data_IF_984760418386
#
_entry.id   IF_984760418386
#
_cell.length_a   1.000
_cell.length_b   1.000
_cell.length_c   1.000
_cell.angle_alpha   90.00
_cell.angle_beta   90.00
_cell.angle_gamma   90.00
#
_symmetry.space_group_name_H-M   'P 1'
#
loop_
_entity.id
_entity.type
_entity.pdbx_description
1 polymer ?
#
# COMPACT_ATOMS: atom_id res chain seq x y z
N UNK A 1 -15.10 -7.21 -5.56
CA UNK A 1 -14.51 -5.84 -5.85
C UNK A 1 -13.59 -5.20 -4.88
N UNK A 2 -12.64 -4.97 -5.40
CA UNK A 2 -11.40 -4.17 -4.64
C UNK A 2 -12.20 -2.91 -4.08
N UNK A 3 -11.62 -2.75 -2.75
CA UNK A 3 -12.13 -1.62 -1.99
C UNK A 3 -11.87 -0.23 -2.61
N UNK A 4 -10.70 0.11 -3.28
CA UNK A 4 -10.96 1.31 -4.28
C UNK A 4 -11.89 1.22 -5.31
N UNK A 5 -12.49 0.52 -5.44
CA UNK A 5 -13.77 0.15 -6.40
C UNK A 5 -15.17 1.09 -5.85
N UNK A 6 -15.16 0.02 -4.56
CA UNK A 6 -16.18 0.63 -3.77
C UNK A 6 -16.31 1.66 -3.54
N UNK A 7 -15.05 2.42 -3.10
CA UNK A 7 -15.27 4.21 -2.50
C UNK A 7 -15.23 4.82 -3.84
N UNK A 8 -14.70 4.42 -4.83
CA UNK A 8 -15.10 5.11 -6.30
C UNK A 8 -16.49 5.33 -6.33
N UNK A 9 -17.20 4.04 -6.32
CA UNK A 9 -18.73 3.73 -6.63
C UNK A 9 -19.20 4.75 -5.55
N UNK A 10 -19.08 4.68 -4.33
CA UNK A 10 -19.99 5.53 -4.22
C UNK A 10 -19.74 6.73 -3.76
N UNK A 11 -18.12 7.13 -3.96
CA UNK A 11 -18.25 8.89 -4.18
C UNK A 11 -18.95 9.52 -5.74
N UNK A 12 -19.09 8.18 -6.66
CA UNK A 12 -20.31 8.81 -7.95
C UNK A 12 -21.62 8.85 -7.60
N UNK A 13 -22.30 8.08 -7.07
CA UNK A 13 -23.32 7.87 -6.32
C UNK A 13 -23.46 9.45 -5.78
N UNK A 14 -22.55 9.76 -4.57
CA UNK A 14 -23.16 10.27 -4.24
C UNK A 14 -22.83 11.78 -4.82
N UNK A 15 -21.94 12.34 -5.37
CA UNK A 15 -21.62 13.23 -6.68
C UNK A 15 -22.78 13.34 -7.62
N UNK A 16 -23.86 12.36 -8.17
CA UNK A 16 -24.52 11.92 -8.58
C UNK A 16 -25.62 12.28 -8.37
N UNK A 17 -26.14 12.02 -6.84
CA UNK A 17 -27.16 12.37 -6.34
C UNK A 17 -27.45 13.97 -5.61
N UNK A 18 -26.32 14.32 -5.27
CA UNK A 18 -25.99 15.59 -5.33
C UNK A 18 -26.27 16.46 -6.56
N UNK A 19 -26.04 16.06 -7.13
CA UNK A 19 -26.22 16.61 -9.13
C UNK A 19 -27.52 16.47 -9.13
N UNK A 20 -28.24 15.39 -9.29
CA UNK A 20 -29.75 15.47 -9.71
C UNK A 20 -30.77 15.79 -8.67
N UNK A 21 -30.66 16.23 -7.48
CA UNK A 21 -31.18 16.92 -6.19
C UNK A 21 -30.91 18.73 -6.62
N UNK A 22 -29.97 18.90 -6.82
CA UNK A 22 -29.42 20.37 -7.40
C UNK A 22 -30.13 20.81 -8.28
N UNK A 23 -30.48 20.08 -9.83
CA UNK A 23 -30.72 20.16 -10.73
C UNK A 23 -32.27 20.08 -10.47
N UNK A 24 -32.89 19.06 -9.88
CA UNK A 24 -34.28 19.27 -9.65
C UNK A 24 -34.94 19.94 -8.53
N UNK A 25 -33.92 20.78 -7.81
CA UNK A 25 -34.51 21.97 -7.13
C UNK A 25 -34.12 22.84 -7.99
N UNK A 26 -33.34 23.42 -8.57
CA UNK A 26 -33.54 24.32 -9.80
C UNK A 26 -34.33 24.44 -10.79
N UNK A 27 -35.07 23.32 -11.43
CA UNK A 27 -35.64 23.34 -12.34
C UNK A 27 -37.19 23.39 -11.84
N UNK A 28 -37.84 23.00 -10.56
CA UNK A 28 -38.96 22.98 -10.08
C UNK A 28 -39.00 24.23 -9.22
N UNK A 29 -38.06 24.81 -8.90
CA UNK A 29 -38.54 25.98 -8.19
C UNK A 29 -37.67 27.30 -8.81
N UNK A 30 -37.71 27.37 -9.60
CA UNK A 30 -37.27 28.33 -10.51
C UNK A 30 -38.55 29.49 -10.91
N UNK A 31 -39.27 29.01 -11.03
CA UNK A 31 -40.10 29.92 -10.88
C UNK A 31 -41.50 29.72 -9.72
N UNK A 32 -41.02 29.83 -8.77
CA UNK A 32 -41.80 29.62 -7.75
C UNK A 32 -42.15 30.82 -7.25
N UNK A 33 -43.44 31.00 -7.28
CA UNK A 33 -44.51 32.18 -6.75
C UNK A 33 -43.78 32.88 -5.73
N UNK A 34 -43.39 32.18 -4.32
CA UNK A 34 -43.05 32.81 -3.23
C UNK A 34 -41.51 33.32 -3.22
N UNK A 35 -40.60 32.48 -3.77
CA UNK A 35 -39.17 32.92 -3.39
C UNK A 35 -38.10 32.03 -4.79
N UNK A 36 -38.10 32.66 -5.61
CA UNK A 36 -37.08 32.50 -7.03
C UNK A 36 -35.60 31.37 -6.37
N UNK A 37 -35.93 30.64 -6.77
CA UNK A 37 -34.42 29.58 -5.82
C UNK A 37 -33.21 30.17 -6.89
N UNK A 38 -31.85 30.29 -6.36
CA UNK A 38 -30.63 30.21 -7.25
C UNK A 38 -29.99 28.79 -6.79
N UNK A 39 -28.63 28.80 -7.86
CA UNK A 39 -28.00 27.95 -7.57
C UNK A 39 -27.55 27.51 -6.09
N UNK A 40 -27.25 28.46 -5.19
CA UNK A 40 -27.03 27.84 -3.69
C UNK A 40 -27.85 27.41 -3.09
N UNK A 41 -29.31 27.84 -3.45
CA UNK A 41 -30.00 27.34 -2.71
C UNK A 41 -30.93 26.05 -2.81
N UNK A 42 -30.62 25.56 -4.12
CA UNK A 42 -30.81 24.40 -4.39
C UNK A 42 -29.68 23.43 -3.79
N UNK A 43 -28.44 23.93 -4.10
CA UNK A 43 -26.99 23.28 -3.67
C UNK A 43 -27.48 22.93 -1.96
N UNK A 44 -27.69 23.84 -1.55
CA UNK A 44 -28.04 24.01 -0.02
C UNK A 44 -29.21 23.06 0.67
N UNK A 45 -30.26 23.14 -0.15
CA UNK A 45 -31.56 21.88 0.13
C UNK A 45 -31.18 20.60 -0.10
N UNK A 46 -30.55 20.55 -1.63
CA UNK A 46 -30.05 18.81 -1.28
C UNK A 46 -28.81 18.78 -0.83
N UNK A 47 -27.85 19.54 0.05
CA UNK A 47 -27.50 18.67 1.22
C UNK A 47 -27.56 18.45 2.46
N UNK A 48 -28.54 19.60 3.04
CA UNK A 48 -29.83 19.35 4.16
C UNK A 48 -30.65 18.08 3.96
N UNK A 49 -31.02 18.01 2.84
CA UNK A 49 -32.06 16.87 2.69
C UNK A 49 -30.85 15.26 2.55
N UNK A 50 -29.73 15.23 2.14
CA UNK A 50 -29.41 14.43 1.95
C UNK A 50 -28.10 13.95 3.44
N UNK A 51 -27.72 14.95 4.28
CA UNK A 51 -27.17 14.81 5.58
C UNK A 51 -28.02 14.36 6.65
N UNK A 52 -29.48 14.20 6.49
CA UNK A 52 -30.71 14.38 7.27
C UNK A 52 -30.81 15.24 8.04
N UNK A 53 -29.96 16.47 7.79
CA UNK A 53 -30.23 17.27 8.76
C UNK A 53 -31.74 18.26 8.91
N UNK A 54 -32.77 18.14 7.89
CA UNK A 54 -34.03 18.27 7.19
C UNK A 54 -34.50 19.88 7.99
N UNK A 55 -34.67 20.77 7.64
CA UNK A 55 -34.74 22.34 7.59
C UNK A 55 -35.87 22.44 7.33
N UNK A 56 -37.36 23.17 7.85
CA UNK A 56 -38.39 23.38 7.28
C UNK A 56 -38.39 24.62 6.51
N UNK A 57 -38.39 24.28 4.99
CA UNK A 57 -38.42 25.28 4.06
C UNK A 57 -39.97 25.81 3.78
N UNK A 58 -40.35 27.29 4.58
CA UNK A 58 -40.69 28.10 4.73
C UNK A 58 -41.00 28.95 3.45
N UNK A 59 -41.64 28.20 2.20
CA UNK A 59 -41.24 28.85 0.87
C UNK A 59 -41.20 27.47 -0.19
N UNK A 60 -40.75 26.47 -0.01
CA UNK A 60 -41.09 25.89 -0.80
C UNK A 60 -42.56 25.47 -1.99
N UNK A 61 -42.50 25.12 -3.07
CA UNK A 61 -43.81 24.62 -3.66
C UNK A 61 -44.03 23.06 -3.48
N UNK A 62 -45.55 22.96 -3.50
CA UNK A 62 -45.67 21.56 -3.29
C UNK A 62 -45.26 20.33 -3.99
N UNK A 63 -45.10 20.87 -5.11
CA UNK A 63 -43.79 19.83 -6.16
C UNK A 63 -42.70 19.60 -5.71
N UNK A 64 -42.16 20.49 -5.22
CA UNK A 64 -40.74 20.50 -4.22
C UNK A 64 -40.74 19.38 -3.20
N UNK A 65 -42.06 20.02 -2.36
CA UNK A 65 -42.04 19.09 -1.43
C UNK A 65 -42.15 17.05 -1.81
N UNK A 66 -42.97 17.30 -3.02
CA UNK A 66 -43.13 15.86 -3.55
C UNK A 66 -41.84 15.41 -3.93
N UNK A 67 -40.97 15.83 -4.51
CA UNK A 67 -39.49 15.46 -4.51
C UNK A 67 -38.77 15.06 -3.76
N UNK A 68 -38.49 16.43 -2.42
CA UNK A 68 -37.98 15.78 -1.64
C UNK A 68 -38.23 14.77 -1.04
N UNK A 69 -39.58 14.63 -0.54
CA UNK A 69 -39.99 13.32 -0.90
C UNK A 69 -39.11 11.62 -1.38
N UNK A 70 -39.14 12.24 -2.68
CA UNK A 70 -38.80 10.88 -3.43
C UNK A 70 -36.78 10.84 -2.72
N UNK A 71 -36.32 11.92 -2.94
CA UNK A 71 -34.75 12.31 -2.85
C UNK A 71 -34.47 11.61 -1.25
N UNK A 72 -35.30 11.75 -0.34
CA UNK A 72 -34.99 11.13 1.21
C UNK A 72 -35.08 9.80 0.70
N UNK A 73 -35.90 9.07 0.46
CA UNK A 73 -36.28 7.74 0.13
C UNK A 73 -35.12 7.07 -0.69
N UNK A 74 -34.86 7.86 -1.97
CA UNK A 74 -33.43 7.17 -2.54
C UNK A 74 -32.35 7.67 -2.11
N UNK A 75 -32.02 8.76 -1.98
CA UNK A 75 -30.73 9.27 -1.22
C UNK A 75 -30.53 8.68 0.47
N UNK A 76 -31.53 8.30 1.17
CA UNK A 76 -30.93 7.98 2.42
C UNK A 76 -29.90 6.57 2.60
N UNK A 77 -30.41 5.42 1.06
CA UNK A 77 -29.47 4.65 1.38
C UNK A 77 -28.37 4.69 0.77
N UNK A 78 -27.77 5.61 -0.15
CA UNK A 78 -26.79 6.28 -0.80
C UNK A 78 -25.89 6.77 0.03
N UNK A 79 -26.74 7.35 0.72
CA UNK A 79 -25.74 8.45 2.61
C UNK A 79 -25.38 7.21 2.87
N UNK A 80 -25.96 6.50 3.83
CA UNK A 80 -25.75 5.72 4.73
C UNK A 80 -24.67 4.36 4.10
N UNK A 81 -24.67 3.99 2.84
CA UNK A 81 -23.77 2.73 2.33
C UNK A 81 -22.39 4.17 2.31
N UNK A 82 -22.60 5.13 1.66
CA UNK A 82 -21.04 6.13 2.03
C UNK A 82 -20.62 5.99 2.73
N UNK A 83 -21.05 6.37 4.50
CA UNK A 83 -20.88 6.67 5.53
C UNK A 83 -20.14 5.29 5.79
N UNK A 84 -20.18 3.98 5.84
CA UNK A 84 -20.16 2.60 6.35
C UNK A 84 -19.23 2.68 5.07
N UNK A 85 -18.56 2.82 4.27
CA UNK A 85 -17.27 2.86 3.42
C UNK A 85 -16.82 3.95 3.65
N UNK A 86 -16.91 5.10 4.44
CA UNK A 86 -15.66 5.87 4.59
C UNK A 86 -15.46 5.26 6.25
N UNK A 87 -16.12 5.19 7.25
CA UNK A 87 -16.13 4.32 8.06
C UNK A 87 -14.99 3.25 8.32
N UNK A 88 -15.03 2.19 7.02
CA UNK A 88 -14.14 1.74 6.69
C UNK A 88 -12.84 2.25 6.42
N UNK A 89 -12.81 3.11 5.51
CA UNK A 89 -12.15 3.70 5.04
C UNK A 89 -10.85 4.20 6.25
N UNK A 90 -11.39 4.77 6.75
CA UNK A 90 -10.69 4.96 8.44
C UNK A 90 -9.93 4.45 8.73
N UNK A 91 -11.05 3.02 9.27
CA UNK A 91 -10.71 2.15 10.07
C UNK A 91 -9.20 1.23 9.51
N UNK A 92 -9.53 0.77 8.17
CA UNK A 92 -8.58 0.43 7.17
C UNK A 92 -6.78 1.09 7.29
N UNK A 93 -6.86 2.36 7.43
CA UNK A 93 -5.92 3.54 7.34
C UNK A 93 -5.06 3.71 6.18
N UNK A 94 -6.58 3.48 5.01
CA UNK A 94 -5.74 3.28 3.59
C UNK A 94 -5.14 4.68 2.92
N UNK A 95 -5.51 5.47 3.43
CA UNK A 95 -4.98 7.02 3.33
C UNK A 95 -3.68 6.97 3.38
N UNK A 96 -3.04 6.14 5.29
CA UNK A 96 -1.74 6.50 5.07
C UNK A 96 -1.03 5.50 4.15
N UNK A 97 -1.42 4.12 4.18
CA UNK A 97 -0.94 3.64 3.08
C UNK A 97 -0.55 3.93 1.52
N UNK A 98 -1.49 4.43 1.14
CA UNK A 98 -0.72 5.48 0.07
C UNK A 98 0.13 6.58 0.19
N UNK A 99 0.30 7.06 0.69
CA UNK A 99 1.42 8.46 1.17
C UNK A 99 2.91 7.57 2.09
N UNK A 100 2.65 6.59 2.58
CA UNK A 100 3.87 5.55 2.34
C UNK A 100 4.43 4.86 1.77
N UNK A 101 3.84 4.57 1.01
CA UNK A 101 4.22 3.95 -0.63
C UNK A 101 4.95 4.35 -1.86
N UNK A 102 4.71 6.20 -1.88
CA UNK A 102 4.93 7.22 -2.31
C UNK A 102 6.44 7.71 -1.60
N UNK A 103 6.38 7.77 -0.56
CA UNK A 103 7.67 7.94 0.41
C UNK A 103 8.91 6.98 0.33
N UNK A 104 8.04 5.74 0.42
CA UNK A 104 8.92 4.78 0.19
C UNK A 104 9.49 4.45 -0.72
N UNK A 105 8.95 4.61 -2.05
CA UNK A 105 9.33 4.49 -3.44
C UNK A 105 10.99 5.54 -3.56
N UNK A 106 10.92 6.72 -2.89
CA UNK A 106 11.99 7.78 -3.15
C UNK A 106 12.82 7.04 -1.95
N UNK A 107 12.33 6.88 -0.94
CA UNK A 107 13.73 6.09 -0.52
C UNK A 107 14.32 5.41 -0.93
N UNK A 108 13.52 3.99 -0.75
CA UNK A 108 14.04 2.89 -1.94
C UNK A 108 15.27 3.18 -3.32
N UNK A 109 14.74 4.36 -3.88
CA UNK A 109 15.33 4.63 -5.03
C UNK A 109 16.80 5.56 -4.90
N UNK A 110 17.44 5.50 -3.88
CA UNK A 110 18.07 6.52 -2.94
C UNK A 110 19.21 5.22 -2.07
N UNK A 111 18.61 4.34 -1.97
CA UNK A 111 19.66 3.58 -0.98
C UNK A 111 20.34 2.92 -1.97
N UNK A 112 21.53 2.94 -1.39
CA UNK A 112 22.85 2.22 -2.38
C UNK A 112 23.60 1.15 -0.55
N UNK A 113 24.32 0.35 -0.88
CA UNK A 113 25.42 -0.31 -0.03
C UNK A 113 24.32 -0.99 1.47
N UNK A 114 22.90 -1.11 0.89
CA UNK A 114 22.35 -1.81 1.94
C UNK A 114 21.72 -3.12 1.99
N UNK A 115 21.49 -3.78 2.98
CA UNK A 115 20.98 -5.70 2.38
C UNK A 115 19.57 -5.47 1.77
N UNK A 116 19.37 -6.78 0.95
CA UNK A 116 18.56 -6.86 0.81
C UNK A 116 17.82 -8.03 1.21
N UNK A 117 16.39 -8.61 1.97
CA UNK A 117 16.07 -9.60 2.86
C UNK A 117 14.71 -9.98 2.04
N UNK A 118 14.44 -11.50 1.87
CA UNK A 118 13.99 -11.64 0.87
C UNK A 118 12.93 -13.00 1.49
N UNK A 119 11.63 -12.24 2.10
CA UNK A 119 10.57 -13.21 3.11
C UNK A 119 10.70 -12.35 4.35
N UNK A 120 9.44 -12.24 4.78
CA UNK A 120 9.46 -11.87 6.33
C UNK A 120 8.82 -12.53 7.39
N UNK A 121 8.66 -14.07 6.96
CA UNK A 121 8.61 -15.34 7.71
C UNK A 121 8.83 -15.48 9.11
N UNK A 122 8.89 -16.39 9.73
CA UNK A 122 9.61 -16.85 10.84
C UNK A 122 10.96 -16.51 11.16
N UNK A 123 11.53 -16.80 10.04
CA UNK A 123 13.27 -16.32 9.69
C UNK A 123 13.50 -15.44 9.84
N UNK A 124 12.60 -14.44 8.60
CA UNK A 124 12.57 -12.99 8.16
C UNK A 124 12.95 -11.78 9.76
N UNK A 125 11.89 -12.68 10.41
CA UNK A 125 11.43 -11.05 11.60
C UNK A 125 13.09 -11.65 12.18
N UNK A 126 13.09 -12.46 12.99
CA UNK A 126 14.52 -12.29 13.89
C UNK A 126 15.70 -11.55 12.87
N UNK A 127 15.90 -11.85 11.89
CA UNK A 127 16.94 -11.47 10.88
C UNK A 127 16.66 -9.90 10.83
N UNK A 128 15.50 -9.26 10.85
CA UNK A 128 15.13 -8.10 11.03
C UNK A 128 15.16 -7.05 12.06
N UNK A 129 14.61 -7.95 13.20
CA UNK A 129 15.27 -7.12 14.64
C UNK A 129 16.63 -6.98 15.04
N UNK A 130 17.74 -8.33 14.36
CA UNK A 130 19.30 -8.12 14.29
C UNK A 130 19.90 -6.85 13.32
N UNK A 131 19.17 -7.07 12.02
CA UNK A 131 19.42 -5.67 11.07
C UNK A 131 19.28 -4.64 11.53
N UNK A 132 18.18 -3.95 12.62
CA UNK A 132 17.96 -3.12 13.33
C UNK A 132 18.84 -2.75 14.33
N UNK A 133 19.17 -3.92 15.31
CA UNK A 133 20.30 -3.56 16.20
C UNK A 133 21.43 -3.29 15.76
N UNK A 134 22.19 -4.05 14.64
CA UNK A 134 23.59 -3.55 14.15
C UNK A 134 23.30 -2.27 13.66
N UNK A 135 22.15 -1.57 13.45
CA UNK A 135 22.18 -0.07 12.49
C UNK A 135 22.47 0.02 11.45
N UNK A 136 22.30 -1.04 10.64
CA UNK A 136 22.91 -1.21 9.08
C UNK A 136 21.45 -0.99 8.35
N UNK A 137 21.58 -0.18 7.21
CA UNK A 137 20.54 0.44 6.05
C UNK A 137 19.89 -1.17 5.24
N UNK A 138 18.76 -1.80 5.33
CA UNK A 138 18.18 -2.56 4.47
C UNK A 138 16.74 -2.40 4.35
N UNK A 139 16.91 -3.53 3.09
CA UNK A 139 15.26 -3.41 2.59
C UNK A 139 14.57 -5.40 2.59
N UNK A 140 13.40 -4.94 3.07
CA UNK A 140 12.24 -6.13 3.08
C UNK A 140 11.81 -6.48 1.09
N UNK A 141 11.56 -7.76 1.12
CA UNK A 141 10.65 -8.25 -0.14
C UNK A 141 9.87 -8.84 0.16
N UNK A 142 8.44 -9.20 0.32
CA UNK A 142 7.29 -10.05 0.85
C UNK A 142 6.04 -9.57 0.39
N UNK A 143 5.51 -10.51 -0.08
CA UNK A 143 4.38 -11.19 -0.65
C UNK A 143 3.26 -11.49 -0.27
N UNK A 144 2.91 -11.53 1.42
CA UNK A 144 2.26 -11.35 2.09
C UNK A 144 1.81 -9.63 2.62
N UNK A 145 0.87 -8.99 2.21
CA UNK A 145 0.74 -7.92 2.88
C UNK A 145 -0.05 -7.74 3.97
N UNK A 146 -0.78 -8.89 4.82
CA UNK A 146 -1.08 -9.02 6.03
C UNK A 146 -0.12 -8.99 6.97
N UNK A 147 0.89 -9.77 6.81
CA UNK A 147 2.38 -10.05 7.22
C UNK A 147 3.14 -8.75 7.41
N UNK A 148 3.28 -8.29 6.53
CA UNK A 148 3.94 -6.36 6.41
C UNK A 148 2.93 -5.36 7.46
N UNK A 149 2.05 -6.05 7.14
CA UNK A 149 0.99 -4.88 7.91
C UNK A 149 1.05 -5.04 9.88
N UNK A 150 1.10 -6.40 10.25
CA UNK A 150 0.44 -6.92 11.48
C UNK A 150 2.41 -6.49 12.06
N UNK A 151 3.47 -6.73 11.47
CA UNK A 151 4.99 -6.18 11.62
C UNK A 151 5.34 -5.17 12.12
N UNK A 152 4.78 -4.03 10.48
CA UNK A 152 4.52 -3.18 10.70
C UNK A 152 3.83 -1.75 11.88
N UNK A 153 2.99 -2.53 12.56
CA UNK A 153 2.58 -1.97 13.74
C UNK A 153 3.91 -1.87 15.16
N UNK A 154 4.79 -2.58 15.41
CA UNK A 154 5.59 -2.93 16.25
C UNK A 154 7.34 -2.88 16.18
N UNK A 155 7.29 -2.77 14.17
CA UNK A 155 8.95 -2.48 13.97
C UNK A 155 8.75 -1.48 12.79
N UNK A 156 9.85 -0.57 13.20
CA UNK A 156 10.23 0.17 11.90
C UNK A 156 11.00 -0.01 10.21
N UNK A 157 10.48 -0.45 9.16
CA UNK A 157 11.57 -0.77 8.22
C UNK A 157 10.89 -0.93 6.96
N UNK A 158 11.67 -0.91 6.08
CA UNK A 158 11.88 -0.63 4.22
C UNK A 158 10.90 -1.63 3.98
N UNK A 159 9.82 -1.99 2.92
CA UNK A 159 9.50 -3.27 2.79
C UNK A 159 9.05 -2.74 0.91
N UNK A 160 9.32 -3.57 0.16
CA UNK A 160 9.02 -4.12 -1.42
C UNK A 160 7.57 -4.70 -0.95
N UNK A 161 6.37 -4.20 -1.07
CA UNK A 161 4.92 -5.53 -1.15
C UNK A 161 5.10 -6.64 -2.72
N UNK A 162 6.29 -7.35 -2.88
CA UNK A 162 6.37 -8.42 -4.15
C UNK A 162 6.26 -9.68 -3.62
N UNK A 163 6.61 -10.38 -4.90
CA UNK A 163 7.28 -11.82 -4.40
C UNK A 163 8.78 -11.42 -5.05
N UNK A 164 9.44 -12.02 -4.01
CA UNK A 164 10.72 -11.95 -4.29
C UNK A 164 11.51 -12.98 -5.02
N UNK A 165 10.71 -13.79 -5.54
CA UNK A 165 11.16 -14.53 -6.95
C UNK A 165 11.48 -14.07 -8.02
N UNK A 166 10.49 -12.55 -8.05
CA UNK A 166 10.52 -12.40 -9.67
C UNK A 166 11.47 -10.88 -9.89
N UNK A 167 12.09 -11.15 -11.21
CA UNK A 167 13.69 -10.56 -10.63
C UNK A 167 13.61 -9.13 -11.03
N UNK A 168 12.23 -8.48 -11.53
CA UNK A 168 11.89 -7.53 -11.47
C UNK A 168 11.88 -6.90 -9.69
N UNK A 169 11.29 -7.65 -8.71
CA UNK A 169 10.98 -7.49 -7.72
C UNK A 169 12.49 -7.25 -6.94
N UNK A 170 13.34 -7.64 -7.37
CA UNK A 170 14.89 -7.92 -6.92
C UNK A 170 15.38 -6.64 -7.15
N UNK A 171 15.21 -5.93 -8.58
CA UNK A 171 15.73 -4.83 -9.08
C UNK A 171 14.92 -3.85 -8.70
N UNK A 172 13.38 -3.93 -7.94
CA UNK A 172 13.34 -2.59 -7.23
C UNK A 172 13.53 -2.70 -5.35
N UNK A 173 13.85 -3.27 -5.45
CA UNK A 173 14.63 -3.53 -4.02
C UNK A 173 15.74 -2.93 -4.48
N UNK A 174 16.53 -2.66 -5.62
CA UNK A 174 18.35 -2.59 -5.60
C UNK A 174 19.39 -3.39 -5.68
N UNK A 175 18.83 -4.37 -6.10
CA UNK A 175 20.06 -5.81 -5.61
C UNK A 175 21.42 -4.79 -6.51
N UNK A 176 21.41 -4.30 -7.60
CA UNK A 176 22.16 -4.37 -8.07
C UNK A 176 23.47 -3.12 -7.22
N UNK A 177 22.38 -2.38 -6.35
CA UNK A 177 23.81 -1.69 -5.26
C UNK A 177 23.45 -2.14 -4.14
N UNK A 178 23.11 -3.09 -3.75
CA UNK A 178 22.75 -3.75 -2.41
C UNK A 178 24.58 -4.22 -2.12
N UNK A 179 24.60 -4.22 -0.53
CA UNK A 179 25.90 -4.96 -0.05
C UNK A 179 25.73 -6.80 -0.14
N UNK A 180 24.49 -6.82 0.72
CA UNK A 180 24.53 -8.02 0.61
C UNK A 180 22.66 -8.39 0.31
N UNK A 181 22.49 -9.88 0.22
CA UNK A 181 21.20 -10.48 -0.25
C UNK A 181 20.82 -11.31 0.98
N UNK A 182 19.36 -11.46 1.76
CA UNK A 182 19.40 -12.44 2.62
C UNK A 182 18.43 -13.65 2.12
N UNK A 183 17.81 -14.71 2.07
CA UNK A 183 16.89 -15.12 1.47
C UNK A 183 15.83 -16.17 2.87
N UNK A 184 15.09 -15.80 3.19
CA UNK A 184 14.04 -16.25 4.37
C UNK A 184 12.74 -16.45 3.96
N UNK A 185 12.69 -17.35 2.83
CA UNK A 185 11.30 -17.88 2.49
C UNK A 185 11.03 -19.07 2.97
N UNK A 186 10.08 -19.38 3.05
CA UNK A 186 9.39 -20.60 3.88
C UNK A 186 9.93 -21.95 2.80
N UNK A 187 10.40 -22.13 1.21
CA UNK A 187 10.70 -23.38 0.71
C UNK A 187 12.07 -22.67 -0.14
N UNK A 188 13.19 -24.01 0.53
CA UNK A 188 14.44 -24.10 -0.24
C UNK A 188 14.43 -23.65 -2.04
N UNK A 189 13.46 -23.80 -2.32
CA UNK A 189 13.56 -23.92 -4.33
C UNK A 189 13.04 -22.18 -4.11
N UNK A 190 12.27 -21.75 -3.74
CA UNK A 190 12.44 -20.24 -4.04
C UNK A 190 13.65 -19.23 -3.40
N UNK A 191 14.04 -19.98 -2.43
CA UNK A 191 15.94 -19.04 -2.11
C UNK A 191 16.46 -19.35 -2.93
N UNK A 192 16.19 -20.88 -3.24
CA UNK A 192 17.39 -21.26 -4.55
C UNK A 192 17.51 -20.03 -5.58
N UNK A 193 16.25 -20.14 -6.11
CA UNK A 193 15.44 -19.51 -7.22
C UNK A 193 15.69 -17.72 -7.37
N UNK A 194 15.90 -17.49 -6.28
CA UNK A 194 16.46 -15.67 -5.67
C UNK A 194 17.65 -15.71 -5.75
N UNK A 195 18.32 -16.78 -5.10
CA UNK A 195 20.19 -16.66 -5.79
C UNK A 195 20.28 -16.32 -6.86
N UNK A 196 19.76 -17.41 -7.55
CA UNK A 196 19.92 -17.60 -9.24
C UNK A 196 19.65 -16.35 -10.14
N UNK A 197 18.19 -15.67 -9.89
CA UNK A 197 18.14 -14.42 -10.09
C UNK A 197 19.09 -13.33 -9.83
N UNK A 198 19.17 -13.19 -8.59
CA UNK A 198 20.37 -11.85 -7.97
C UNK A 198 21.56 -12.15 -8.47
N UNK A 199 22.04 -13.57 -8.92
CA UNK A 199 23.33 -13.64 -9.10
C UNK A 199 23.34 -13.30 -10.51
N UNK A 200 22.33 -13.70 -11.72
CA UNK A 200 21.94 -13.21 -12.91
C UNK A 200 21.92 -11.70 -13.35
N UNK A 201 21.31 -10.82 -12.53
CA UNK A 201 20.98 -9.29 -12.18
C UNK A 201 22.12 -8.98 -11.97
N UNK A 202 23.09 -9.31 -11.18
CA UNK A 202 24.52 -8.73 -10.80
C UNK A 202 25.61 -9.60 -11.96
N UNK A 203 25.11 -9.98 -12.94
CA UNK A 203 26.07 -10.19 -13.89
C UNK A 203 26.77 -9.48 -15.02
N UNK A 204 28.03 -9.21 -14.79
CA UNK A 204 28.79 -8.09 -15.65
C UNK A 204 29.19 -9.12 -16.67
N UNK A 205 28.92 -8.18 -17.98
CA UNK A 205 29.47 -8.73 -19.29
C UNK A 205 30.73 -8.06 -19.72
N UNK A 206 31.75 -8.82 -20.08
CA UNK A 206 32.64 -8.26 -21.09
C UNK A 206 32.60 -7.98 -22.40
N UNK A 207 33.93 -7.55 -22.51
CA UNK A 207 34.13 -7.21 -24.32
C UNK A 207 33.87 -8.20 -25.04
N UNK A 208 34.04 -9.33 -24.52
CA UNK A 208 34.45 -10.82 -25.28
C UNK A 208 32.97 -11.39 -25.11
N UNK A 209 31.56 -10.79 -24.61
CA UNK A 209 30.62 -11.04 -24.30
C UNK A 209 30.40 -11.85 -23.18
N UNK A 210 31.96 -12.21 -22.58
CA UNK A 210 31.62 -13.42 -21.18
C UNK A 210 30.97 -13.01 -19.68
N UNK A 211 29.88 -13.40 -18.93
CA UNK A 211 29.33 -13.19 -17.65
C UNK A 211 30.80 -13.61 -16.87
N UNK A 212 30.73 -12.63 -15.83
CA UNK A 212 31.50 -12.51 -14.77
C UNK A 212 30.10 -12.11 -13.58
N UNK A 213 30.19 -13.30 -13.27
CA UNK A 213 29.24 -13.38 -11.59
C UNK A 213 29.72 -12.69 -10.50
N UNK A 214 29.31 -12.15 -9.52
CA UNK A 214 29.49 -11.96 -8.36
C UNK A 214 28.53 -12.14 -7.38
N UNK A 215 29.05 -13.01 -6.48
CA UNK A 215 30.38 -13.61 -6.23
C UNK A 215 30.53 -15.16 -7.33
N UNK A 216 31.80 -15.40 -7.91
CA UNK A 216 32.04 -16.29 -8.74
C UNK A 216 31.67 -17.31 -8.87
N UNK A 217 31.27 -18.37 -9.61
CA UNK A 217 30.58 -19.53 -9.96
C UNK A 217 31.08 -21.00 -9.09
N UNK A 218 32.66 -20.67 -8.75
CA UNK A 218 33.17 -21.93 -8.15
C UNK A 218 33.90 -21.50 -6.85
N UNK A 219 33.49 -20.96 -5.79
CA UNK A 219 33.67 -20.22 -4.79
C UNK A 219 32.18 -20.69 -4.46
N UNK A 220 32.91 -21.86 -3.13
CA UNK A 220 31.73 -22.17 -2.18
C UNK A 220 31.58 -21.10 -1.15
N UNK A 221 30.83 -20.56 -1.02
CA UNK A 221 29.94 -19.41 -0.22
C UNK A 221 30.83 -19.68 1.38
N UNK A 222 31.85 -19.01 1.58
CA UNK A 222 32.40 -19.09 3.05
C UNK A 222 31.43 -17.57 3.63
N UNK A 223 31.21 -17.37 4.85
CA UNK A 223 30.31 -16.71 5.74
C UNK A 223 31.61 -15.57 5.56
N UNK A 224 30.97 -14.68 4.93
CA UNK A 224 31.82 -13.21 5.03
C UNK A 224 32.09 -12.55 3.43
N UNK A 225 32.02 -13.99 2.42
CA UNK A 225 32.26 -13.00 1.00
C UNK A 225 31.05 -12.43 0.63
N UNK A 226 30.35 -11.35 0.05
CA UNK A 226 29.68 -10.79 -0.30
C UNK A 226 28.02 -11.50 -0.13
N UNK A 227 27.79 -11.57 1.31
CA UNK A 227 26.83 -12.41 2.31
C UNK A 227 25.80 -12.19 1.79
N UNK A 228 25.89 -13.24 0.92
CA UNK A 228 24.45 -14.24 0.30
C UNK A 228 24.28 -15.47 1.34
N UNK A 229 23.41 -14.71 2.27
CA UNK A 229 23.16 -16.06 3.53
C UNK A 229 21.69 -15.94 3.62
N UNK A 230 21.94 -17.87 3.00
CA UNK A 230 20.52 -18.35 2.89
C UNK A 230 20.26 -19.12 4.63
N UNK A 231 19.58 -18.43 5.36
CA UNK A 231 19.11 -18.00 6.62
C UNK A 231 18.28 -19.45 7.03
N UNK A 232 18.79 -20.95 7.55
CA UNK A 232 18.46 -21.61 7.86
C UNK A 232 18.78 -21.27 9.74
N UNK A 233 17.89 -21.94 10.63
CA UNK A 233 18.13 -22.11 11.97
C UNK A 233 19.43 -22.18 12.19
N UNK A 234 20.22 -22.85 12.25
CA UNK A 234 21.98 -23.66 12.32
C UNK A 234 22.68 -21.82 11.64
N UNK A 235 21.97 -21.24 10.64
CA UNK A 235 23.52 -20.49 10.42
C UNK A 235 23.06 -18.79 10.52
N UNK A 236 22.09 -19.13 11.61
CA UNK A 236 21.73 -17.74 12.19
C UNK A 236 22.88 -17.38 13.83
N UNK A 237 22.67 -19.21 14.06
CA UNK A 237 23.67 -19.24 15.05
C UNK A 237 24.96 -18.82 14.91
N UNK A 238 25.89 -18.88 13.32
CA UNK A 238 26.66 -18.70 13.14
C UNK A 238 26.66 -17.00 12.87
N UNK A 239 26.20 -16.33 12.32
CA UNK A 239 25.79 -14.85 12.45
C UNK A 239 26.11 -14.45 13.55
N UNK A 240 25.43 -14.55 14.89
CA UNK A 240 26.11 -14.55 16.37
C UNK A 240 27.05 -14.81 16.86
N UNK A 241 28.55 -15.82 15.79
CA UNK A 241 29.59 -15.55 15.88
C UNK A 241 30.41 -14.60 15.53
N UNK A 242 30.11 -14.34 14.27
CA UNK A 242 30.75 -13.63 13.49
C UNK A 242 30.61 -11.98 13.39
N UNK A 243 29.65 -11.35 13.79
CA UNK A 243 29.49 -10.27 14.70
C UNK A 243 30.25 -10.00 16.14
N UNK A 244 30.93 -10.85 16.43
CA UNK A 244 31.30 -9.93 17.37
C UNK A 244 31.09 -9.95 19.14
N UNK A 245 29.84 -10.47 18.87
CA UNK A 245 29.58 -10.39 20.41
C UNK A 245 29.78 -11.72 21.41
N UNK A 246 31.13 -10.94 22.36
CA UNK A 246 31.50 -11.79 23.26
C UNK A 246 30.59 -11.06 24.51
N UNK A 247 29.67 -11.94 25.21
CA UNK A 247 28.48 -11.11 26.06
C UNK A 247 27.45 -12.76 25.91
#
# INVERSE_FOLDING_TARGET
MSYQRQVLIALILLVGLLLTGTIGYLIIEKDNPAEKWNLLDAIYMTVITLTTVGYENLGMSDTGRIFTLFLLIGGFGVFTYSITIATNFLIQGQLNRFFQHQKMMRTLDKLANHYVICGLGDTGVPVLDEMRKAAVDFVIIEREEERIRQISETRDFLCVHADATEDESLIRAGIERAKGLMTCLGRDQDNLYVVISARKINAIQDKAGQFFYNPPGEKKLQAGDALLLIADQKEIQTLHKLTGDRG
#
